data_IF_326609822369
#
_entry.id   IF_326609822369
#
_cell.length_a   1.000
_cell.length_b   1.000
_cell.length_c   1.000
_cell.angle_alpha   90.00
_cell.angle_beta   90.00
_cell.angle_gamma   90.00
#
_symmetry.space_group_name_H-M   'P 1'
#
loop_
_entity.id
_entity.type
_entity.pdbx_description
1 polymer ?
#
# COMPACT_ATOMS: atom_id res chain seq x y z
N UNK A 1 -54.15 -50.59 -1.78
CA UNK A 1 -53.09 -50.86 -2.13
C UNK A 1 -51.94 -49.77 -0.92
N UNK A 2 -51.62 -49.92 -0.31
CA UNK A 2 -50.84 -49.33 1.04
C UNK A 2 -49.68 -48.24 0.37
N UNK A 3 -49.94 -47.44 1.62
CA UNK A 3 -48.84 -46.30 1.88
C UNK A 3 -47.50 -47.13 2.17
N UNK A 4 -46.39 -46.37 1.67
CA UNK A 4 -45.01 -46.30 2.31
C UNK A 4 -44.62 -44.58 2.08
N UNK A 5 -44.21 -44.22 2.59
CA UNK A 5 -42.63 -43.53 3.69
C UNK A 5 -42.66 -43.91 4.68
N UNK A 6 -41.17 -44.09 5.46
CA UNK A 6 -39.88 -43.20 4.99
C UNK A 6 -38.46 -43.26 4.53
N UNK A 7 -37.36 -43.06 4.77
CA UNK A 7 -36.02 -43.62 4.92
C UNK A 7 -35.12 -42.67 4.51
N UNK A 8 -34.57 -41.89 5.71
CA UNK A 8 -32.29 -41.47 5.80
C UNK A 8 -32.39 -41.62 4.10
N UNK A 9 -31.33 -40.31 4.32
CA UNK A 9 -30.11 -40.45 3.55
C UNK A 9 -29.40 -39.84 4.47
N UNK A 10 -27.72 -40.68 4.65
CA UNK A 10 -26.69 -40.20 5.11
C UNK A 10 -25.86 -39.10 4.76
N UNK A 11 -25.03 -38.17 5.70
CA UNK A 11 -24.13 -37.33 5.60
C UNK A 11 -23.01 -37.83 5.76
N UNK A 12 -22.01 -37.96 4.40
CA UNK A 12 -20.90 -38.70 4.59
C UNK A 12 -19.94 -37.52 4.45
N UNK A 13 -19.72 -37.10 5.52
CA UNK A 13 -18.53 -36.83 5.68
C UNK A 13 -17.17 -37.51 4.86
N UNK A 14 -16.31 -36.78 3.97
CA UNK A 14 -14.86 -36.90 3.95
C UNK A 14 -13.67 -36.01 3.73
N UNK A 15 -13.64 -35.56 5.32
CA UNK A 15 -11.87 -34.76 5.39
C UNK A 15 -11.08 -35.57 4.94
N UNK A 16 -10.21 -35.16 3.81
CA UNK A 16 -9.31 -35.24 3.24
C UNK A 16 -8.14 -35.14 4.48
N UNK A 17 -7.20 -35.69 4.56
CA UNK A 17 -6.22 -35.54 5.18
C UNK A 17 -4.90 -35.30 4.65
N UNK A 18 -3.96 -35.01 4.98
CA UNK A 18 -2.62 -33.94 3.93
C UNK A 18 -1.48 -35.77 4.07
N UNK A 19 -1.47 -34.84 2.37
CA UNK A 19 -0.25 -35.99 1.69
C UNK A 19 0.99 -35.70 2.91
N UNK A 20 1.88 -36.65 3.10
CA UNK A 20 3.25 -36.96 3.54
C UNK A 20 3.92 -36.98 2.35
N UNK A 21 4.92 -35.89 2.98
CA UNK A 21 6.01 -35.98 2.01
C UNK A 21 7.09 -36.73 2.57
N UNK A 22 8.11 -37.48 1.76
CA UNK A 22 9.28 -38.70 2.03
C UNK A 22 10.28 -38.19 1.84
N UNK A 23 11.07 -38.19 2.65
CA UNK A 23 12.12 -37.81 2.98
C UNK A 23 13.40 -38.42 1.41
N UNK A 24 13.72 -37.58 0.90
CA UNK A 24 14.42 -37.22 0.14
C UNK A 24 16.24 -36.99 0.76
N UNK A 25 16.57 -38.23 0.72
CA UNK A 25 18.37 -37.18 1.44
C UNK A 25 18.82 -37.14 -0.03
N UNK A 26 19.32 -36.00 0.19
CA UNK A 26 20.31 -35.40 -0.63
C UNK A 26 21.67 -35.38 0.26
N UNK A 27 22.40 -36.01 -0.54
CA UNK A 27 23.97 -35.93 -0.01
C UNK A 27 24.83 -34.64 -0.24
N UNK A 28 25.13 -34.09 0.68
CA UNK A 28 26.03 -32.57 0.43
C UNK A 28 27.39 -33.12 0.37
N UNK A 29 28.00 -32.86 -0.86
CA UNK A 29 29.15 -33.44 -1.08
C UNK A 29 30.08 -31.97 -0.64
N UNK A 30 30.96 -31.84 0.20
CA UNK A 30 31.62 -30.78 0.72
C UNK A 30 32.61 -30.51 -0.14
N UNK A 31 33.38 -28.91 -0.69
CA UNK A 31 34.35 -28.84 -1.26
C UNK A 31 34.35 -26.97 -1.43
N UNK A 32 34.66 -26.90 -0.46
CA UNK A 32 35.14 -24.93 -0.24
C UNK A 32 36.74 -25.24 -0.26
N UNK A 33 37.92 -24.38 -1.12
CA UNK A 33 38.68 -23.98 -1.13
C UNK A 33 38.95 -22.67 0.04
N UNK A 34 39.62 -22.70 0.34
CA UNK A 34 39.90 -21.99 1.81
C UNK A 34 40.52 -20.76 1.40
N UNK A 35 40.75 -19.19 1.63
CA UNK A 35 41.53 -18.02 0.92
C UNK A 35 42.56 -18.29 1.50
N UNK A 36 43.93 -17.81 0.80
CA UNK A 36 45.81 -17.90 1.11
C UNK A 36 45.41 -16.75 2.27
N UNK A 37 46.21 -16.92 3.02
CA UNK A 37 46.73 -16.16 4.21
C UNK A 37 47.07 -15.23 3.73
N UNK A 38 47.40 -14.39 4.90
CA UNK A 38 48.23 -13.11 5.17
C UNK A 38 49.39 -13.43 5.43
N UNK A 39 50.53 -12.77 4.52
CA UNK A 39 52.16 -12.31 4.52
C UNK A 39 52.46 -11.27 4.93
N UNK A 40 53.15 -10.79 5.86
CA UNK A 40 53.78 -10.02 6.66
C UNK A 40 55.14 -9.55 6.29
N UNK A 41 55.35 -8.28 5.41
CA UNK A 41 56.34 -8.01 5.19
C UNK A 41 56.80 -6.26 5.66
N UNK A 42 57.90 -5.66 6.43
CA UNK A 42 58.37 -4.48 7.05
C UNK A 42 59.22 -4.03 6.06
N UNK A 43 59.61 -2.60 5.91
CA UNK A 43 60.32 -1.41 6.29
C UNK A 43 60.76 -1.37 4.57
N UNK A 44 61.48 0.09 3.87
CA UNK A 44 61.30 1.18 4.42
C UNK A 44 61.49 2.65 3.78
N UNK A 45 61.57 3.29 3.96
CA UNK A 45 61.69 4.76 3.20
C UNK A 45 60.24 6.25 2.38
N UNK A 46 60.21 6.98 2.71
CA UNK A 46 60.75 8.22 2.76
C UNK A 46 60.89 9.29 2.96
N UNK A 47 59.41 10.27 3.00
CA UNK A 47 59.51 11.86 3.31
C UNK A 47 59.66 12.94 2.01
N UNK A 48 59.43 13.86 2.31
CA UNK A 48 57.91 14.64 2.35
C UNK A 48 57.04 15.31 1.84
N UNK A 49 56.32 15.87 2.76
CA UNK A 49 55.04 16.35 2.07
C UNK A 49 55.67 17.76 2.55
N UNK A 50 55.17 19.50 1.50
CA UNK A 50 55.49 20.02 1.91
C UNK A 50 54.09 21.25 1.02
N UNK A 51 53.55 21.80 2.57
CA UNK A 51 52.78 23.07 2.76
C UNK A 51 53.27 24.22 2.04
N UNK A 52 52.33 25.07 1.25
CA UNK A 52 52.34 26.62 1.15
C UNK A 52 51.12 27.14 0.65
N UNK A 53 50.50 27.97 1.56
CA UNK A 53 49.59 29.08 1.10
C UNK A 53 49.52 30.30 0.35
N UNK A 54 48.24 31.29 -0.23
CA UNK A 54 49.19 31.91 -1.52
C UNK A 54 49.20 33.31 -0.99
N UNK A 55 49.58 34.13 -1.96
CA UNK A 55 48.84 35.65 -1.74
C UNK A 55 47.60 36.21 -2.79
N UNK A 56 47.14 36.95 -2.43
CA UNK A 56 45.78 37.58 -2.81
C UNK A 56 47.03 38.89 -4.13
N UNK A 57 45.86 39.86 -4.96
CA UNK A 57 46.06 41.18 -4.86
C UNK A 57 44.93 41.39 -5.87
N UNK A 58 44.00 42.07 -5.70
CA UNK A 58 42.98 43.52 -5.93
C UNK A 58 42.35 43.77 -7.36
N UNK A 59 41.51 44.61 -7.30
CA UNK A 59 40.05 44.69 -8.66
C UNK A 59 40.76 45.77 -8.75
N UNK A 60 40.14 45.71 -9.85
CA UNK A 60 40.03 47.19 -10.57
C UNK A 60 38.84 47.68 -11.80
N UNK A 61 37.98 48.54 -11.53
CA UNK A 61 36.80 48.65 -12.34
C UNK A 61 36.72 49.16 -13.53
N UNK A 62 36.09 49.22 -14.28
CA UNK A 62 35.66 50.37 -15.43
C UNK A 62 34.27 49.86 -15.97
N UNK A 63 33.55 51.03 -16.38
CA UNK A 63 31.72 50.84 -16.47
C UNK A 63 31.22 51.37 -18.59
N UNK A 64 30.74 50.89 -18.68
CA UNK A 64 29.93 51.64 -19.04
C UNK A 64 28.57 51.09 -20.50
N UNK A 65 27.58 50.83 -19.74
CA UNK A 65 26.57 51.88 -20.71
C UNK A 65 25.57 50.87 -22.03
N UNK A 66 24.56 51.47 -21.72
CA UNK A 66 23.79 50.53 -23.37
C UNK A 66 24.06 51.29 -24.33
N UNK A 67 23.33 50.66 -25.78
CA UNK A 67 22.36 50.77 -26.45
C UNK A 67 21.43 49.90 -27.42
N UNK A 68 20.00 50.29 -27.70
CA UNK A 68 19.23 49.12 -28.21
C UNK A 68 19.17 49.03 -30.06
N UNK A 69 18.74 47.93 -30.30
CA UNK A 69 17.75 48.62 -31.50
C UNK A 69 17.65 47.28 -32.31
N UNK A 70 16.20 46.70 -32.76
CA UNK A 70 15.46 45.92 -33.89
C UNK A 70 15.84 45.87 -35.22
N UNK A 71 15.71 44.53 -35.52
CA UNK A 71 15.00 44.62 -37.14
C UNK A 71 14.13 42.47 -36.89
N UNK A 72 13.61 42.80 -37.81
CA UNK A 72 12.26 41.68 -37.92
C UNK A 72 12.50 40.43 -38.82
N UNK A 73 12.73 39.41 -39.23
CA UNK A 73 11.86 38.58 -39.99
C UNK A 73 12.37 37.81 -41.16
N UNK A 74 11.68 36.62 -41.56
CA UNK A 74 11.29 35.44 -41.50
C UNK A 74 12.40 34.46 -42.99
N UNK A 75 12.28 33.34 -42.66
CA UNK A 75 12.16 31.89 -43.44
C UNK A 75 11.94 30.87 -42.75
N UNK A 76 10.79 30.34 -43.01
CA UNK A 76 10.80 28.51 -43.12
C UNK A 76 11.36 28.03 -43.45
N UNK A 77 11.58 27.34 -42.95
CA UNK A 77 11.76 25.31 -43.11
C UNK A 77 11.24 24.66 -42.17
N UNK A 78 9.64 24.17 -42.34
CA UNK A 78 9.29 23.03 -41.82
C UNK A 78 10.29 21.71 -42.38
N UNK A 79 10.59 21.43 -41.01
CA UNK A 79 10.82 20.39 -40.30
C UNK A 79 10.10 19.34 -40.03
N UNK A 80 8.91 18.82 -39.89
CA UNK A 80 8.53 17.59 -39.44
C UNK A 80 9.42 16.63 -38.47
N UNK A 81 9.70 17.24 -37.12
CA UNK A 81 9.43 15.91 -36.53
C UNK A 81 8.72 16.04 -35.25
N UNK A 82 7.55 15.44 -35.33
CA UNK A 82 7.10 15.37 -33.60
C UNK A 82 7.26 14.13 -33.13
N UNK A 83 8.57 14.53 -32.32
CA UNK A 83 9.30 14.10 -31.12
C UNK A 83 8.52 14.57 -29.89
N UNK A 84 7.73 14.35 -29.27
CA UNK A 84 7.29 13.89 -28.12
C UNK A 84 8.20 14.70 -26.83
N UNK A 85 8.21 16.01 -26.76
CA UNK A 85 8.06 16.98 -25.64
C UNK A 85 7.15 17.25 -25.01
N UNK A 86 6.20 16.26 -23.97
CA UNK A 86 5.28 16.56 -23.35
C UNK A 86 6.53 16.41 -22.41
N UNK A 87 6.89 17.92 -21.96
CA UNK A 87 7.84 18.52 -20.65
C UNK A 87 6.60 18.04 -19.76
N UNK A 88 7.28 17.23 -18.95
CA UNK A 88 7.13 17.06 -17.74
C UNK A 88 7.24 18.48 -16.69
N UNK A 89 6.26 18.70 -16.40
CA UNK A 89 6.25 19.81 -15.45
C UNK A 89 5.42 19.74 -14.07
N UNK A 90 6.65 19.27 -13.18
CA UNK A 90 6.20 19.09 -11.43
C UNK A 90 5.15 19.83 -11.10
N UNK A 91 4.43 19.72 -10.31
CA UNK A 91 3.77 20.55 -9.68
C UNK A 91 2.09 21.34 -10.16
N UNK A 92 1.52 20.69 -11.46
CA UNK A 92 -0.14 21.22 -11.35
C UNK A 92 -1.03 20.08 -11.33
N UNK A 93 -1.67 19.71 -10.65
CA UNK A 93 -2.52 18.48 -11.09
C UNK A 93 -3.57 18.92 -11.52
N UNK A 94 -3.71 18.22 -12.93
CA UNK A 94 -5.16 17.67 -13.75
C UNK A 94 -6.58 17.54 -12.76
N UNK A 95 -6.28 17.57 -11.53
CA UNK A 95 -7.68 17.34 -10.73
C UNK A 95 -8.79 18.39 -10.45
N UNK A 96 -9.71 18.11 -9.93
CA UNK A 96 -10.67 18.47 -8.91
C UNK A 96 -9.86 18.80 -7.38
N UNK A 97 -9.22 19.73 -7.44
CA UNK A 97 -9.05 20.09 -5.93
C UNK A 97 -10.28 19.69 -4.54
N UNK A 98 -11.33 19.86 -4.73
CA UNK A 98 -12.78 19.47 -3.80
C UNK A 98 -12.97 17.86 -3.37
N UNK A 99 -11.87 17.04 -4.38
CA UNK A 99 -12.31 15.59 -4.27
C UNK A 99 -11.05 15.11 -3.05
N UNK A 100 -11.87 14.41 -1.81
CA UNK A 100 -10.44 13.96 -1.12
C UNK A 100 -11.03 12.35 -1.08
N UNK A 101 -9.75 12.22 -1.15
CA UNK A 101 -9.20 10.48 -1.12
C UNK A 101 -9.37 9.89 0.36
N UNK A 102 -10.18 9.53 0.99
CA UNK A 102 -10.57 8.77 2.47
C UNK A 102 -10.06 7.90 2.61
N UNK A 103 -8.68 7.28 2.74
CA UNK A 103 -8.26 6.65 2.69
C UNK A 103 -8.36 5.54 4.12
N UNK A 104 -8.68 4.39 4.29
CA UNK A 104 -8.86 3.59 5.06
C UNK A 104 -7.77 2.21 5.08
N UNK A 105 -6.99 2.46 6.12
CA UNK A 105 -6.13 1.79 6.52
C UNK A 105 -6.13 0.96 8.00
N UNK A 106 -6.85 -0.52 7.93
CA UNK A 106 -6.67 -1.09 8.97
C UNK A 106 -4.95 -1.63 9.71
N UNK A 107 -4.70 -1.80 10.52
CA UNK A 107 -3.11 -2.12 11.45
C UNK A 107 -3.64 -3.20 12.12
N UNK A 108 -2.01 -2.95 12.72
CA UNK A 108 -2.24 -4.18 14.19
C UNK A 108 -0.73 -4.19 14.47
N UNK A 109 -0.58 -4.35 15.70
CA UNK A 109 1.19 -4.46 16.29
C UNK A 109 1.44 -5.92 15.61
N UNK A 110 2.59 -5.90 15.42
CA UNK A 110 3.80 -6.36 15.07
C UNK A 110 5.10 -6.15 14.17
N UNK A 111 6.27 -7.07 14.17
CA UNK A 111 7.45 -6.82 14.33
C UNK A 111 7.41 -5.64 13.09
N UNK A 112 6.81 -5.69 11.69
CA UNK A 112 6.59 -4.85 10.87
C UNK A 112 6.20 -3.75 10.30
N UNK A 113 4.85 -3.78 11.34
CA UNK A 113 4.39 -2.42 11.67
C UNK A 113 4.44 -1.55 11.43
N UNK A 114 5.43 -0.85 11.78
CA UNK A 114 6.67 0.89 11.96
C UNK A 114 7.16 0.64 10.07
N UNK A 115 7.76 -0.24 9.76
CA UNK A 115 8.12 -0.16 8.61
C UNK A 115 6.98 0.26 7.61
N UNK A 116 6.26 -1.01 7.51
CA UNK A 116 4.83 -0.77 6.66
C UNK A 116 4.33 0.35 6.21
N UNK A 117 3.88 1.19 7.97
CA UNK A 117 2.78 2.15 7.86
C UNK A 117 4.00 3.52 7.42
N UNK A 118 5.22 3.20 7.65
CA UNK A 118 6.07 4.57 7.33
C UNK A 118 6.49 4.21 6.14
N UNK A 119 6.75 3.27 4.75
CA UNK A 119 6.54 2.88 3.61
C UNK A 119 5.04 3.87 2.61
N UNK A 120 4.23 3.54 3.59
CA UNK A 120 3.08 3.74 3.16
C UNK A 120 2.36 5.45 3.73
N UNK A 121 3.28 5.98 4.81
CA UNK A 121 2.83 7.41 4.53
C UNK A 121 3.60 8.20 3.75
N UNK A 122 5.15 7.33 3.61
CA UNK A 122 5.76 8.22 2.74
C UNK A 122 4.97 8.30 1.34
N UNK A 123 4.62 7.23 0.89
CA UNK A 123 3.95 7.16 -0.74
C UNK A 123 3.09 8.68 -0.72
N UNK A 124 2.00 8.38 0.28
CA UNK A 124 0.63 9.12 0.21
C UNK A 124 1.26 10.52 0.88
N UNK A 125 2.31 11.22 1.10
CA UNK A 125 2.94 12.47 1.16
C UNK A 125 3.16 12.87 0.07
N UNK A 126 3.22 12.21 -1.54
CA UNK A 126 3.00 12.68 -2.90
C UNK A 126 1.73 12.60 -3.47
N UNK A 127 0.06 12.64 -2.92
CA UNK A 127 -0.94 12.31 -2.92
C UNK A 127 -1.34 13.64 -2.78
N UNK A 128 -1.69 14.52 -3.53
CA UNK A 128 -2.86 15.48 -2.88
C UNK A 128 -4.06 15.19 -2.47
N UNK A 129 -4.59 15.82 -1.26
CA UNK A 129 -6.14 16.22 -1.20
C UNK A 129 -6.58 14.31 -0.54
N UNK A 130 -5.62 13.55 -0.03
CA UNK A 130 -5.37 12.55 1.42
C UNK A 130 -6.10 12.56 2.26
N UNK A 131 -6.89 11.97 2.91
CA UNK A 131 -7.54 12.02 4.35
C UNK A 131 -7.50 10.50 4.95
N UNK A 132 -6.71 10.58 5.46
CA UNK A 132 -5.86 9.12 6.06
C UNK A 132 -6.51 8.46 7.60
N UNK A 133 -7.50 7.30 7.29
CA UNK A 133 -8.21 6.59 8.32
C UNK A 133 -7.07 5.86 9.00
N UNK A 134 -6.89 5.32 9.25
CA UNK A 134 -6.02 4.90 10.12
C UNK A 134 -6.95 4.13 11.71
N UNK A 135 -7.20 2.99 11.72
CA UNK A 135 -7.78 2.00 12.49
C UNK A 135 -6.87 0.92 13.49
N UNK A 136 -6.58 0.52 14.63
CA UNK A 136 -5.72 -0.35 14.95
C UNK A 136 -6.27 -1.46 15.52
N UNK A 137 -6.24 -2.59 15.43
CA UNK A 137 -7.04 -3.63 15.89
C UNK A 137 -6.44 -3.83 17.48
N UNK A 138 -6.60 -2.45 18.39
CA UNK A 138 -6.47 -2.27 19.79
C UNK A 138 -7.07 -1.95 20.56
N UNK A 139 -7.16 -2.40 21.79
CA UNK A 139 -7.82 -1.65 22.87
C UNK A 139 -7.26 -0.13 23.05
N UNK A 140 -6.19 -0.11 23.04
CA UNK A 140 -5.17 1.19 23.17
C UNK A 140 -4.75 1.75 22.12
N UNK A 141 -4.46 3.06 21.69
CA UNK A 141 -3.56 3.79 21.06
C UNK A 141 -1.89 3.67 20.78
N UNK A 142 -1.39 2.82 19.97
CA UNK A 142 0.07 3.33 20.36
C UNK A 142 0.42 4.44 20.13
N UNK A 143 1.73 4.72 20.80
CA UNK A 143 2.38 6.10 20.63
C UNK A 143 3.17 6.02 19.16
N UNK A 144 3.90 4.78 19.08
CA UNK A 144 4.54 4.37 18.01
C UNK A 144 3.41 5.12 16.25
N UNK A 145 2.43 4.80 16.56
CA UNK A 145 1.32 4.91 15.55
C UNK A 145 0.76 6.74 15.24
N UNK A 146 0.74 7.01 16.41
CA UNK A 146 -0.02 8.53 16.87
C UNK A 146 1.90 9.26 16.45
N UNK A 147 2.50 8.89 16.64
CA UNK A 147 3.86 9.37 16.35
C UNK A 147 4.35 9.57 14.74
N UNK A 148 3.56 8.64 14.50
CA UNK A 148 4.22 8.79 12.61
C UNK A 148 3.14 9.40 12.31
N UNK A 149 1.53 8.99 12.59
CA UNK A 149 0.56 10.25 11.41
C UNK A 149 1.00 11.45 11.81
N UNK A 150 1.56 11.85 12.93
CA UNK A 150 1.96 13.32 13.36
C UNK A 150 2.84 13.64 12.53
N UNK A 151 4.25 12.74 11.94
CA UNK A 151 5.50 13.54 11.54
C UNK A 151 5.20 13.72 9.57
N UNK A 152 3.93 12.66 9.70
CA UNK A 152 3.94 12.55 8.36
C UNK A 152 2.90 14.15 7.26
N UNK A 153 2.54 14.42 8.25
CA UNK A 153 1.59 16.05 7.91
C UNK A 153 0.51 15.23 6.94
N UNK A 154 0.24 14.53 7.09
CA UNK A 154 -1.11 13.97 6.07
C UNK A 154 -2.30 13.93 7.07
N UNK A 155 -3.28 15.03 6.91
CA UNK A 155 -4.71 14.65 7.40
C UNK A 155 -5.28 13.41 7.88
N UNK A 156 -5.05 12.92 9.10
CA UNK A 156 -5.67 12.08 9.40
C UNK A 156 -6.35 11.69 10.84
N UNK A 157 -7.39 10.69 10.52
CA UNK A 157 -8.08 9.87 12.31
C UNK A 157 -7.32 8.86 12.77
N UNK A 158 -7.16 8.74 13.89
CA UNK A 158 -6.61 7.39 14.37
C UNK A 158 -7.50 6.74 15.63
N UNK A 159 -8.24 5.83 15.11
CA UNK A 159 -8.90 5.11 15.52
C UNK A 159 -8.89 3.79 16.09
N UNK A 160 -9.52 3.29 17.01
CA UNK A 160 -9.78 1.82 17.89
C UNK A 160 -10.58 0.66 17.10
N UNK A 161 -10.19 0.06 16.56
CA UNK A 161 -11.40 -1.21 16.03
C UNK A 161 -10.67 -2.92 16.56
N UNK A 162 -10.88 -3.00 17.92
CA UNK A 162 -10.41 -3.99 18.07
C UNK A 162 -11.31 -5.19 17.81
N UNK A 163 -10.74 -6.33 16.76
CA UNK A 163 -11.42 -7.51 16.72
C UNK A 163 -12.31 -8.43 17.74
N UNK A 164 -13.44 -8.46 17.52
CA UNK A 164 -14.72 -8.92 18.60
C UNK A 164 -13.52 -10.60 18.80
N UNK A 165 -13.87 -10.87 20.05
CA UNK A 165 -13.00 -12.40 20.83
C UNK A 165 -14.05 -13.66 19.99
N UNK A 166 -15.37 -13.71 19.45
CA UNK A 166 -15.71 -14.18 19.00
C UNK A 166 -15.09 -14.44 17.14
N UNK A 167 -14.20 -13.73 16.92
CA UNK A 167 -13.96 -13.85 15.31
C UNK A 167 -12.84 -14.32 15.34
N UNK A 168 -11.79 -14.36 16.24
CA UNK A 168 -10.13 -14.75 16.45
C UNK A 168 -10.27 -15.48 15.30
N UNK A 169 -10.85 -16.58 15.50
CA UNK A 169 -10.43 -18.03 14.14
C UNK A 169 -9.49 -17.56 12.84
N UNK A 170 -9.44 -18.15 12.42
CA UNK A 170 -8.67 -17.97 10.96
C UNK A 170 -9.54 -17.97 9.97
N UNK A 171 -11.00 -18.42 9.64
CA UNK A 171 -12.21 -18.50 8.93
C UNK A 171 -12.45 -16.87 9.03
N UNK A 172 -12.42 -16.09 10.28
CA UNK A 172 -12.84 -15.02 10.69
C UNK A 172 -11.89 -13.99 9.89
N UNK A 173 -12.16 -12.56 8.80
CA UNK A 173 -11.07 -12.08 8.04
C UNK A 173 -10.85 -11.42 8.86
N UNK A 174 -9.02 -10.42 8.66
CA UNK A 174 -8.84 -9.22 9.52
C UNK A 174 -9.00 -8.32 8.92
N UNK A 175 -9.15 -7.06 9.85
CA UNK A 175 -9.25 -5.87 9.58
C UNK A 175 -10.72 -5.61 9.52
N UNK A 176 -11.76 -6.55 9.13
CA UNK A 176 -13.22 -5.99 9.16
C UNK A 176 -13.88 -5.40 10.68
N UNK A 177 -13.62 -5.35 11.48
CA UNK A 177 -13.47 -4.21 12.73
C UNK A 177 -13.16 -3.13 12.24
N UNK A 178 -12.12 -3.06 12.29
CA UNK A 178 -11.17 -1.68 11.63
C UNK A 178 -11.95 -0.99 10.52
N UNK A 179 -12.27 -1.65 9.71
CA UNK A 179 -13.06 -1.08 8.22
C UNK A 179 -14.36 -0.40 8.94
N UNK A 180 -15.12 -1.48 9.76
CA UNK A 180 -16.30 -1.26 9.82
C UNK A 180 -16.61 0.03 10.81
N UNK A 181 -15.62 0.33 11.96
CA UNK A 181 -15.08 1.42 12.32
C UNK A 181 -15.19 2.77 11.54
N UNK A 182 -14.32 2.55 10.64
CA UNK A 182 -13.68 3.44 9.58
C UNK A 182 -15.44 3.85 9.01
N UNK A 183 -15.91 3.28 8.62
CA UNK A 183 -17.50 3.42 8.32
C UNK A 183 -18.74 4.12 9.00
N UNK A 184 -18.41 3.58 10.36
CA UNK A 184 -18.97 4.32 11.79
C UNK A 184 -18.44 6.26 11.85
N UNK A 185 -17.18 5.78 11.66
CA UNK A 185 -16.88 7.36 11.34
C UNK A 185 -16.96 7.87 10.47
N UNK A 186 -16.86 7.79 9.20
CA UNK A 186 -17.19 8.55 8.04
C UNK A 186 -18.71 8.93 7.82
N UNK A 187 -20.03 7.66 8.37
CA UNK A 187 -20.97 8.43 8.64
C UNK A 187 -21.56 9.26 9.76
N UNK A 188 -20.85 9.02 10.55
CA UNK A 188 -20.78 10.73 11.73
C UNK A 188 -20.01 11.82 11.28
N UNK A 189 -19.41 12.05 10.60
CA UNK A 189 -18.77 13.14 10.40
C UNK A 189 -19.39 13.26 8.64
N UNK A 190 -19.30 12.91 7.63
CA UNK A 190 -19.90 13.67 6.27
C UNK A 190 -21.51 12.79 6.17
N UNK A 191 -22.30 12.43 6.96
CA UNK A 191 -23.84 12.06 6.99
C UNK A 191 -24.33 13.16 6.66
N UNK A 192 -24.87 13.37 5.88
CA UNK A 192 -25.69 14.79 5.39
C UNK A 192 -25.28 16.06 4.64
N UNK A 193 -23.85 15.24 4.57
CA UNK A 193 -22.87 16.72 3.91
C UNK A 193 -22.40 16.14 2.18
N UNK A 194 -22.79 17.07 1.59
CA UNK A 194 -22.49 17.33 -0.03
C UNK A 194 -20.81 16.97 -0.07
N UNK A 195 -20.42 17.04 1.08
CA UNK A 195 -18.58 16.32 0.45
C UNK A 195 -18.24 15.33 -0.66
N UNK A 196 -17.59 15.69 -1.54
CA UNK A 196 -16.88 14.88 -2.23
C UNK A 196 -15.95 14.45 -2.22
N UNK A 197 -16.00 13.05 -2.01
CA UNK A 197 -14.62 12.28 -2.18
C UNK A 197 -14.78 10.88 -2.55
N UNK A 198 -13.97 10.18 -2.21
CA UNK A 198 -13.56 8.22 -2.53
C UNK A 198 -13.14 7.67 -1.26
N UNK A 199 -13.54 6.27 -1.76
CA UNK A 199 -13.46 5.60 0.19
C UNK A 199 -12.56 4.85 -0.70
N UNK A 200 -10.97 4.31 -0.54
CA UNK A 200 -10.22 3.44 -0.74
C UNK A 200 -9.52 2.37 0.42
N UNK A 201 -9.40 0.91 0.16
CA UNK A 201 -8.85 0.30 1.28
C UNK A 201 -8.11 0.48 1.00
N UNK A 202 -6.75 0.45 1.97
CA UNK A 202 -5.57 0.34 1.59
C UNK A 202 -4.59 -0.59 2.78
N UNK A 203 -4.36 -1.68 2.78
CA UNK A 203 -3.82 -2.64 3.66
C UNK A 203 -2.27 -1.87 4.09
N UNK A 204 -1.89 -1.73 5.11
CA UNK A 204 -0.58 -1.30 5.24
C UNK A 204 0.55 -1.68 4.62
N UNK A 205 0.59 -3.08 4.44
CA UNK A 205 1.45 -4.07 3.51
C UNK A 205 1.74 -4.35 2.23
N UNK A 206 0.66 -3.48 1.60
CA UNK A 206 0.39 -3.65 0.17
C UNK A 206 1.57 -2.40 -0.72
N UNK A 207 1.67 -2.41 -1.84
CA UNK A 207 2.59 -1.36 -2.77
C UNK A 207 1.53 -0.66 -3.50
N UNK A 208 1.79 0.70 -3.54
CA UNK A 208 0.91 1.92 -3.90
C UNK A 208 1.41 2.32 -4.80
N UNK A 209 1.21 2.61 -6.28
CA UNK A 209 1.55 3.58 -7.78
C UNK A 209 0.98 4.99 -7.23
N UNK A 210 1.84 6.10 -7.08
CA UNK A 210 0.84 7.07 -6.98
C UNK A 210 -0.06 7.48 -7.81
N UNK A 211 -0.15 6.57 -9.50
CA UNK A 211 -1.46 7.21 -10.67
C UNK A 211 -2.43 6.40 -10.09
N UNK A 212 -2.10 5.14 -8.88
CA UNK A 212 -3.85 4.75 -8.76
C UNK A 212 -4.15 5.92 -8.06
N UNK A 213 -3.91 6.62 -7.31
CA UNK A 213 -4.99 7.77 -6.46
C UNK A 213 -5.52 8.86 -7.96
N UNK A 214 -5.06 9.29 -8.94
CA UNK A 214 -5.72 9.82 -9.68
C UNK A 214 -6.23 8.81 -10.58
N UNK A 215 -6.36 7.61 -10.58
CA UNK A 215 -7.68 7.28 -11.34
C UNK A 215 -8.44 7.14 -10.72
N UNK A 216 -8.62 7.09 -9.32
CA UNK A 216 -9.56 6.51 -8.42
C UNK A 216 -10.59 8.21 -8.34
N UNK A 217 -9.98 9.23 -8.57
CA UNK A 217 -10.34 10.77 -7.92
C UNK A 217 -12.09 10.91 -8.61
N UNK A 218 -12.18 10.19 -10.18
CA UNK A 218 -13.08 10.72 -10.62
C UNK A 218 -14.43 9.63 -10.48
N UNK A 219 -14.12 8.59 -9.69
CA UNK A 219 -15.44 7.65 -9.21
C UNK A 219 -16.71 8.17 -8.68
N UNK A 220 -17.48 7.79 -9.53
CA UNK A 220 -18.89 8.14 -9.57
C UNK A 220 -19.84 6.86 -8.73
N UNK A 221 -19.27 5.96 -9.15
CA UNK A 221 -20.45 4.85 -7.85
C UNK A 221 -18.98 4.20 -7.53
N UNK A 222 -18.59 3.40 -8.04
CA UNK A 222 -17.13 2.43 -7.62
C UNK A 222 -16.43 1.59 -8.78
N UNK A 223 -15.06 2.43 -8.71
CA UNK A 223 -13.93 2.25 -9.61
C UNK A 223 -13.45 1.14 -9.34
N UNK A 224 -12.83 -0.05 -10.43
CA UNK A 224 -12.02 -0.83 -10.17
C UNK A 224 -11.11 -0.98 -10.85
N UNK A 225 -9.71 -1.58 -10.43
CA UNK A 225 -8.53 -1.76 -10.86
C UNK A 225 -7.57 -2.89 -10.80
N UNK A 226 -6.93 -3.44 -11.80
CA UNK A 226 -5.72 -4.65 -11.59
C UNK A 226 -5.08 -4.94 -10.15
N UNK A 227 -5.24 -6.01 -9.43
CA UNK A 227 -4.35 -5.72 -8.49
C UNK A 227 -3.05 -6.98 -8.65
N UNK A 228 -1.81 -6.71 -8.52
CA UNK A 228 -0.87 -7.84 -8.89
C UNK A 228 -0.27 -8.72 -7.28
N UNK A 229 0.66 -9.64 -7.85
CA UNK A 229 0.88 -10.20 -6.67
C UNK A 229 -0.22 -11.31 -5.93
N UNK A 230 -1.18 -11.58 -6.50
CA UNK A 230 -2.37 -12.25 -5.56
C UNK A 230 -1.92 -13.61 -5.53
N UNK A 231 -1.95 -13.77 -4.58
CA UNK A 231 -2.10 -16.03 -4.27
C UNK A 231 -1.12 -16.45 -5.42
N UNK A 232 -1.43 -17.61 -5.95
CA UNK A 232 -0.87 -18.40 -7.03
C UNK A 232 -1.04 -17.90 -8.49
N UNK A 233 -2.22 -17.38 -8.61
CA UNK A 233 -2.90 -16.72 -9.85
C UNK A 233 -1.84 -15.61 -10.18
N UNK A 234 -1.23 -14.52 -9.11
CA UNK A 234 -0.71 -13.36 -9.71
C UNK A 234 -1.28 -11.97 -9.62
N UNK A 235 -2.50 -12.16 -9.98
CA UNK A 235 -3.56 -11.18 -10.33
C UNK A 235 -4.86 -11.75 -10.10
N UNK A 236 -5.50 -10.16 -9.53
CA UNK A 236 -7.13 -10.16 -9.62
C UNK A 236 -7.44 -9.00 -10.47
N UNK A 237 -7.77 -9.31 -11.45
CA UNK A 237 -8.59 -8.08 -12.13
C UNK A 237 -10.31 -8.46 -12.85
N UNK A 238 -11.30 -7.56 -12.94
CA UNK A 238 -12.18 -7.07 -13.99
C UNK A 238 -11.50 -7.67 -15.20
N UNK A 239 -12.54 -8.84 -15.86
CA UNK A 239 -12.48 -8.52 -17.04
C UNK A 239 -13.05 -7.60 -18.05
N UNK A 240 -12.99 -6.98 -18.46
CA UNK A 240 -13.38 -5.44 -19.82
C UNK A 240 -13.52 -6.29 -20.91
N UNK A 241 -14.66 -5.72 -21.29
CA UNK A 241 -15.06 -5.96 -22.87
C UNK A 241 -14.55 -4.72 -23.74
N UNK A 242 -13.37 -5.35 -24.33
CA UNK A 242 -12.53 -3.89 -25.61
C UNK A 242 -14.04 -3.09 -26.45
N UNK A 243 -14.92 -3.69 -26.83
CA UNK A 243 -15.75 -2.56 -27.81
C UNK A 243 -16.61 -2.01 -26.96
N UNK A 244 -17.61 -2.91 -25.25
CA UNK A 244 -18.07 -1.63 -25.08
C UNK A 244 -17.56 -0.78 -23.51
N UNK A 245 -16.24 -1.05 -23.38
CA UNK A 245 -15.53 -0.65 -22.18
C UNK A 245 -15.91 -0.84 -21.15
N UNK A 246 -16.74 -2.23 -20.91
CA UNK A 246 -17.60 -2.26 -19.56
C UNK A 246 -16.97 -3.78 -19.01
N UNK A 247 -17.64 -4.09 -17.62
CA UNK A 247 -16.90 -5.06 -16.72
C UNK A 247 -18.20 -6.21 -17.08
N UNK A 248 -17.44 -7.17 -17.56
CA UNK A 248 -18.26 -8.42 -17.77
C UNK A 248 -18.10 -9.49 -17.30
N UNK A 249 -17.07 -9.60 -16.11
CA UNK A 249 -16.98 -10.72 -15.05
C UNK A 249 -15.04 -10.29 -14.45
N UNK A 250 -14.91 -11.03 -13.65
CA UNK A 250 -13.75 -10.96 -12.80
C UNK A 250 -12.85 -12.10 -13.08
N UNK A 251 -11.48 -11.70 -13.03
CA UNK A 251 -10.21 -13.05 -13.06
C UNK A 251 -9.98 -13.16 -12.01
N UNK A 252 -9.77 -13.90 -10.86
CA UNK A 252 -9.14 -13.86 -9.73
C UNK A 252 -9.13 -15.23 -8.72
N UNK A 253 -8.33 -15.89 -7.90
CA UNK A 253 -7.89 -17.08 -7.67
C UNK A 253 -8.81 -17.83 -6.56
N UNK A 254 -9.90 -16.82 -6.16
CA UNK A 254 -10.90 -17.28 -5.51
C UNK A 254 -12.49 -16.65 -6.24
N UNK A 255 -12.66 -17.04 -7.15
CA UNK A 255 -13.96 -16.90 -7.50
C UNK A 255 -15.07 -17.67 -6.98
N UNK A 256 -15.11 -18.76 -6.48
CA UNK A 256 -15.95 -19.56 -5.67
C UNK A 256 -17.52 -18.91 -6.28
N UNK A 257 -18.26 -18.79 -5.61
CA UNK A 257 -19.90 -18.30 -5.77
C UNK A 257 -19.71 -16.75 -5.55
N UNK A 258 -18.69 -15.92 -5.39
CA UNK A 258 -19.29 -14.45 -5.79
C UNK A 258 -19.15 -13.77 -6.55
N UNK A 259 -20.10 -12.87 -6.17
CA UNK A 259 -21.02 -11.88 -7.74
C UNK A 259 -19.19 -10.86 -7.80
N UNK A 260 -18.69 -10.25 -7.10
CA UNK A 260 -17.71 -9.84 -7.23
C UNK A 260 -16.56 -10.49 -6.60
N UNK A 261 -16.13 -10.92 -7.53
CA UNK A 261 -14.48 -11.85 -7.16
C UNK A 261 -13.45 -10.80 -7.01
N UNK A 262 -13.58 -9.42 -6.30
CA UNK A 262 -12.59 -9.03 -5.96
C UNK A 262 -11.29 -9.37 -5.38
N UNK A 263 -10.10 -8.77 -5.45
CA UNK A 263 -8.88 -8.10 -4.11
C UNK A 263 -9.71 -6.92 -3.48
N UNK A 264 -9.55 -6.72 -2.33
CA UNK A 264 -10.24 -5.52 -1.25
C UNK A 264 -9.21 -4.34 -1.79
N UNK A 265 -8.20 -4.26 -2.10
CA UNK A 265 -7.56 -2.96 -3.19
C UNK A 265 -7.90 -2.87 -4.38
N UNK A 266 -8.70 -3.71 -4.94
CA UNK A 266 -9.18 -3.32 -6.44
C UNK A 266 -10.29 -2.94 -6.92
N UNK A 267 -11.05 -2.32 -6.21
CA UNK A 267 -11.76 -0.95 -5.88
C UNK A 267 -11.83 0.16 -5.23
N UNK A 268 -11.97 0.62 -5.27
CA UNK A 268 -12.72 2.31 -4.81
C UNK A 268 -14.10 2.83 -4.66
N UNK A 269 -14.88 3.70 -3.66
CA UNK A 269 -16.12 3.74 -3.81
C UNK A 269 -16.19 5.13 -3.64
N UNK A 270 -17.16 5.21 -4.22
CA UNK A 270 -17.55 7.55 -3.56
C UNK A 270 -18.17 7.12 -2.72
N UNK A 271 -17.84 8.51 -1.90
CA UNK A 271 -18.24 8.70 -0.54
C UNK A 271 -20.08 8.87 -0.52
N UNK A 272 -20.49 9.60 -1.23
CA UNK A 272 -21.89 10.02 -1.29
C UNK A 272 -22.64 8.89 -1.46
N UNK A 273 -22.35 7.85 -2.52
CA UNK A 273 -22.98 6.17 -2.71
C UNK A 273 -22.92 5.89 -1.43
N UNK A 274 -21.54 5.93 -0.91
CA UNK A 274 -21.46 4.75 0.58
C UNK A 274 -22.25 5.48 1.38
N UNK A 275 -22.75 6.80 1.64
CA UNK A 275 -23.73 7.29 2.81
C UNK A 275 -24.59 7.21 2.34
N UNK A 276 -25.89 7.29 1.30
CA UNK A 276 -26.81 6.35 1.12
C UNK A 276 -27.02 5.64 1.23
N UNK A 277 -25.71 4.20 1.05
CA UNK A 277 -26.24 2.96 1.62
C UNK A 277 -25.70 2.77 3.25
N UNK A 278 -27.09 3.09 3.70
CA UNK A 278 -27.00 3.20 5.28
C UNK A 278 -26.83 1.74 5.83
N UNK A 279 -26.82 0.52 5.59
CA UNK A 279 -27.02 -0.67 5.43
C UNK A 279 -25.47 -1.24 5.06
N UNK A 280 -24.77 -1.05 4.40
CA UNK A 280 -23.33 -1.78 4.08
C UNK A 280 -22.47 -1.17 4.91
N UNK A 281 -22.18 -2.93 4.79
CA UNK A 281 -21.41 -3.32 5.92
C UNK A 281 -20.39 -4.53 5.40
N UNK A 282 -19.57 -5.46 6.30
CA UNK A 282 -18.56 -6.04 5.89
C UNK A 282 -18.34 -7.50 6.60
N UNK A 283 -18.84 -8.64 6.25
CA UNK A 283 -18.49 -9.74 7.00
C UNK A 283 -17.68 -10.39 7.36
N UNK A 284 -17.30 -11.17 8.84
CA UNK A 284 -15.89 -11.56 9.59
C UNK A 284 -16.10 -12.89 8.67
N UNK A 285 -15.93 -12.91 6.87
CA UNK A 285 -16.02 -14.68 6.26
C UNK A 285 -14.95 -14.29 5.50
N UNK A 286 -14.09 -15.00 5.52
CA UNK A 286 -12.18 -14.91 4.84
C UNK A 286 -12.69 -15.35 3.32
N UNK A 287 -12.32 -14.46 2.15
CA UNK A 287 -12.68 -14.35 1.23
C UNK A 287 -13.86 -13.87 0.33
N UNK A 288 -14.72 -13.35 1.31
CA UNK A 288 -16.27 -12.80 0.90
C UNK A 288 -16.66 -11.40 1.52
N UNK A 289 -15.86 -11.27 1.98
CA UNK A 289 -15.53 -9.19 2.52
C UNK A 289 -16.11 -8.45 1.34
N UNK A 290 -15.18 -8.28 0.40
CA UNK A 290 -15.28 -7.31 -0.40
C UNK A 290 -17.04 -7.98 -1.10
N UNK A 291 -16.73 -9.24 -1.75
CA UNK A 291 -17.81 -9.82 -2.19
C UNK A 291 -19.34 -9.13 -1.39
N UNK A 292 -19.22 -9.43 -0.13
CA UNK A 292 -21.04 -9.26 0.23
C UNK A 292 -20.80 -7.43 0.63
N UNK A 293 -19.69 -6.62 0.90
CA UNK A 293 -19.57 -5.77 0.91
C UNK A 293 -19.96 -4.46 -0.15
N UNK A 294 -19.76 -5.14 -1.60
CA UNK A 294 -20.49 -4.84 -2.44
C UNK A 294 -21.50 -4.74 -2.91
N UNK A 295 -22.30 -5.91 -2.58
CA UNK A 295 -23.58 -6.62 -2.35
C UNK A 295 -24.40 -5.53 -1.62
N UNK A 296 -23.76 -5.23 -0.42
CA UNK A 296 -24.33 -4.48 0.69
C UNK A 296 -24.82 -3.21 0.18
N UNK A 297 -23.89 -2.56 -0.90
CA UNK A 297 -23.97 -1.43 -1.69
C UNK A 297 -25.35 -1.51 -2.50
N UNK A 298 -25.51 -2.11 -2.93
CA UNK A 298 -26.72 -2.78 -3.62
C UNK A 298 -25.71 -2.43 -5.26
N UNK A 299 -24.74 -2.38 -5.96
CA UNK A 299 -24.12 -2.01 -6.42
C UNK A 299 -24.36 -3.04 -7.80
N UNK A 300 -24.43 -2.80 -9.50
CA UNK A 300 -24.41 -3.65 -10.33
C UNK A 300 -23.15 -3.57 -11.31
N UNK A 301 -22.89 -4.74 -11.58
CA UNK A 301 -21.83 -5.04 -12.68
C UNK A 301 -21.94 -3.85 -13.30
N UNK A 302 -22.43 -3.40 -14.55
CA UNK A 302 -22.33 -2.66 -15.58
C UNK A 302 -22.45 -1.03 -14.56
N UNK A 303 -22.38 -0.82 -13.65
CA UNK A 303 -22.36 0.17 -13.32
C UNK A 303 -20.92 0.67 -12.66
N UNK A 304 -20.28 -0.39 -12.46
CA UNK A 304 -18.64 -0.62 -12.40
C UNK A 304 -18.14 -0.29 -13.10
N UNK A 305 -16.51 1.32 -12.77
CA UNK A 305 -15.99 2.07 -13.63
C UNK A 305 -14.44 1.15 -14.05
N UNK A 306 -14.12 0.67 -14.71
CA UNK A 306 -12.94 0.21 -15.25
C UNK A 306 -11.97 1.31 -15.39
N UNK A 307 -10.97 1.05 -14.68
CA UNK A 307 -9.98 2.00 -14.37
C UNK A 307 -8.17 1.51 -14.91
N UNK A 308 -6.96 2.00 -14.82
CA UNK A 308 -6.02 1.68 -14.83
C UNK A 308 -6.03 1.41 -16.72
N UNK A 309 -6.55 2.04 -17.62
CA UNK A 309 -6.44 1.76 -18.69
C UNK A 309 -7.55 0.25 -18.97
N UNK A 310 -8.46 0.60 -18.78
CA UNK A 310 -9.40 -0.32 -19.32
C UNK A 310 -8.86 -1.93 -18.49
N UNK A 311 -8.45 -1.62 -17.23
CA UNK A 311 -7.99 -2.68 -16.76
C UNK A 311 -6.40 -3.47 -17.32
N UNK A 312 -5.77 -2.72 -17.63
CA UNK A 312 -4.34 -3.05 -18.40
C UNK A 312 -3.50 -3.05 -17.75
N UNK A 313 -3.35 -2.30 -17.01
CA UNK A 313 -2.00 -1.59 -16.40
C UNK A 313 -2.75 -2.16 -14.37
N UNK A 314 -1.58 -2.56 -14.20
CA UNK A 314 -1.14 -3.18 -12.43
C UNK A 314 -0.68 -1.90 -11.94
N UNK A 315 -1.41 -1.07 -10.93
CA UNK A 315 -0.88 0.38 -10.68
C UNK A 315 -0.92 -0.06 -8.61
N UNK A 316 -1.63 -1.52 -8.10
CA UNK A 316 -1.60 -2.12 -6.84
C UNK A 316 -1.15 -3.27 -6.29
N UNK A 317 -0.05 -3.57 -5.83
CA UNK A 317 0.63 -4.98 -5.19
C UNK A 317 0.06 -5.41 -3.92
N UNK A 318 -0.44 -6.45 -3.90
CA UNK A 318 -0.67 -7.49 -2.89
C UNK A 318 0.52 -7.76 -1.97
N UNK A 319 1.83 -6.94 -1.50
CA UNK A 319 3.02 -7.53 -1.05
C UNK A 319 2.44 -7.69 0.42
N UNK A 320 3.50 -8.93 0.89
CA UNK A 320 3.76 -8.71 2.23
C UNK A 320 4.97 -8.48 2.75
N UNK A 321 5.37 -8.21 3.86
CA UNK A 321 6.35 -8.29 4.51
C UNK A 321 6.82 -9.35 5.21
N UNK A 322 8.10 -9.97 5.19
CA UNK A 322 8.48 -11.51 5.52
C UNK A 322 8.55 -10.82 7.37
N UNK A 323 8.27 -11.71 8.28
CA UNK A 323 7.89 -11.48 9.56
C UNK A 323 9.65 -10.97 10.25
N UNK A 324 9.49 -10.26 10.81
CA UNK A 324 11.29 -9.78 11.21
C UNK A 324 11.12 -10.13 12.64
N UNK A 325 12.26 -10.45 13.36
CA UNK A 325 12.81 -10.55 14.72
C UNK A 325 12.56 -8.94 15.40
N UNK A 326 11.71 -9.47 17.04
CA UNK A 326 11.77 -8.65 17.64
C UNK A 326 13.01 -8.61 18.64
N UNK A 327 13.73 -7.10 18.98
CA UNK A 327 14.87 -6.94 19.80
C UNK A 327 14.70 -7.81 20.65
N UNK A 328 16.05 -8.75 21.28
CA UNK A 328 15.56 -9.30 23.05
C UNK A 328 16.97 -8.88 23.56
N UNK A 329 16.38 -8.20 24.83
CA UNK A 329 17.30 -7.45 25.68
C UNK A 329 18.70 -8.09 26.09
N UNK A 330 18.33 -10.07 26.11
CA UNK A 330 18.59 -10.42 26.32
C UNK A 330 20.10 -11.55 25.37
N UNK A 331 20.21 -10.66 24.21
CA UNK A 331 20.73 -10.88 22.87
C UNK A 331 21.74 -9.62 22.39
N UNK A 332 21.45 -8.63 23.76
CA UNK A 332 22.47 -7.29 23.22
C UNK A 332 23.98 -7.92 23.64
N UNK A 333 24.73 -7.55 22.40
CA UNK A 333 26.20 -8.16 22.47
C UNK A 333 26.76 -7.46 23.66
N UNK A 334 27.50 -8.49 24.37
CA UNK A 334 27.86 -7.36 25.54
C UNK A 334 29.37 -6.86 25.18
N UNK A 335 29.24 -5.31 24.98
CA UNK A 335 30.20 -4.21 24.81
C UNK A 335 30.32 -3.79 26.44
N UNK A 336 31.30 -3.85 26.78
CA UNK A 336 31.97 -3.00 27.40
C UNK A 336 31.04 -2.08 28.01
N UNK A 337 30.77 -1.60 28.78
CA UNK A 337 29.17 -0.24 29.73
C UNK A 337 28.34 -0.13 29.31
N UNK A 338 26.96 -1.44 28.81
CA UNK A 338 25.89 -0.49 28.27
C UNK A 338 25.20 0.69 28.97
N UNK A 339 25.94 1.28 30.61
CA UNK A 339 24.74 2.30 30.80
C UNK A 339 25.30 3.60 30.60
N UNK A 340 25.76 3.85 29.75
CA UNK A 340 27.04 4.84 29.41
C UNK A 340 26.55 5.18 27.71
N UNK A 341 25.62 4.17 27.10
CA UNK A 341 25.25 4.14 25.69
C UNK A 341 24.02 4.46 25.65
N UNK A 342 24.02 4.87 23.86
CA UNK A 342 22.07 4.74 23.89
C UNK A 342 21.64 3.42 23.51
N UNK A 343 22.53 2.70 23.94
CA UNK A 343 21.65 1.47 23.67
C UNK A 343 20.62 0.95 24.27
N UNK A 344 20.98 0.94 26.01
CA UNK A 344 19.15 0.43 26.73
C UNK A 344 18.10 1.86 26.19
N UNK A 345 18.51 3.09 26.07
CA UNK A 345 17.16 3.72 25.51
C UNK A 345 16.53 3.14 24.37
N UNK A 346 17.49 2.68 22.98
CA UNK A 346 17.09 1.97 21.86
C UNK A 346 16.10 1.05 22.30
N UNK A 347 16.31 -0.55 22.79
CA UNK A 347 16.43 -1.31 23.09
C UNK A 347 14.72 -1.00 23.96
N UNK A 348 15.03 -0.41 24.59
CA UNK A 348 13.28 0.39 25.56
C UNK A 348 12.50 0.70 24.54
N UNK A 349 12.81 1.78 23.53
CA UNK A 349 12.31 2.59 22.21
C UNK A 349 11.76 1.72 21.21
N UNK A 350 12.22 0.31 21.15
CA UNK A 350 11.66 -0.76 20.07
C UNK A 350 11.11 -1.33 20.91
N UNK A 351 10.62 -2.13 22.06
CA UNK A 351 9.76 -2.70 22.65
C UNK A 351 8.62 -1.76 23.26
N UNK A 352 8.74 -0.69 23.13
CA UNK A 352 7.76 0.02 23.72
C UNK A 352 6.63 0.18 22.26
N UNK A 353 7.49 0.46 21.23
CA UNK A 353 6.44 0.10 19.74
C UNK A 353 6.04 -1.09 19.15
#
# INVERSE_FOLDING_TARGET
MAVRTPGDYYVSDVYSEPVKLANAKLQLVNSSPDPPAIADESSIDGVPIVSTNPPNIAIKTSNCVCDKSESQQPLERQRTIDTLQSTFVPNKPLFNDDVIIFLITPTYTRPTQMPDMTRLGQTLRLVPNVFWIVVEDAHNQSKAVENLLRRTMIPYVHLLGPRPPTHMDQRSGRGVSNRLKAFEWLRANYGGTNQKGVIYFADDDNAYDVRLFDEMRDTQIVSMFPVGLISTLGLSTPIVNHKTGKIIGFHDPFIGRRKFAVDMAGFAVNLQFFLQSKKATMPYKVGYEEDYFLKSLDVKIWQLEPKAKNCTEVLVWHTKTKPGDKPNHNMMIKVTNYNETNLPSLYQNVMET
#
